data_IF_505603362828
#
_entry.id   IF_505603362828
#
_cell.length_a   1.000
_cell.length_b   1.000
_cell.length_c   1.000
_cell.angle_alpha   90.00
_cell.angle_beta   90.00
_cell.angle_gamma   90.00
#
_symmetry.space_group_name_H-M   'P 1'
#
loop_
_entity.id
_entity.type
_entity.pdbx_description
1 polymer ?
#
# COMPACT_ATOMS: atom_id res chain seq x y z
N UNK A 1 31.59 15.25 -1.79
CA UNK A 1 33.18 15.53 -0.97
C UNK A 1 32.31 15.70 0.36
N UNK A 2 32.79 15.00 2.09
CA UNK A 2 32.41 15.14 3.20
C UNK A 2 32.86 16.17 3.65
N UNK A 3 32.10 16.76 4.34
CA UNK A 3 32.39 18.72 4.89
C UNK A 3 32.22 18.41 6.42
N UNK A 4 32.43 19.33 6.95
CA UNK A 4 32.04 19.38 8.51
C UNK A 4 30.43 20.39 8.02
N UNK A 5 29.58 19.78 8.91
CA UNK A 5 28.15 20.32 9.16
C UNK A 5 28.28 21.89 9.64
N UNK A 6 29.03 22.41 10.54
CA UNK A 6 29.27 23.56 10.65
C UNK A 6 29.19 24.72 10.11
N UNK A 7 30.39 23.65 8.80
CA UNK A 7 30.57 25.03 7.51
C UNK A 7 29.55 25.25 6.52
N UNK A 8 28.41 24.86 6.49
CA UNK A 8 27.98 24.25 5.67
C UNK A 8 26.32 24.34 5.78
N UNK A 9 25.82 24.14 7.34
CA UNK A 9 24.50 24.08 7.86
C UNK A 9 23.68 25.06 7.35
N UNK A 10 24.28 26.43 7.94
CA UNK A 10 23.13 27.68 7.40
C UNK A 10 22.55 27.81 6.27
N UNK A 11 23.88 27.88 5.32
CA UNK A 11 23.74 28.00 3.88
C UNK A 11 22.89 26.96 3.15
N UNK A 12 22.63 25.55 3.33
CA UNK A 12 22.12 24.89 2.79
C UNK A 12 20.87 24.58 3.77
N UNK A 13 20.51 24.92 4.96
CA UNK A 13 19.43 24.76 5.33
C UNK A 13 18.61 26.39 4.86
N UNK A 14 19.30 27.61 4.46
CA UNK A 14 18.39 28.26 3.41
C UNK A 14 18.26 27.93 2.05
N UNK A 15 18.70 27.01 1.20
CA UNK A 15 18.57 26.30 0.31
C UNK A 15 17.59 25.31 0.18
N UNK A 16 17.26 24.96 1.12
CA UNK A 16 16.32 23.30 1.63
C UNK A 16 15.15 24.21 1.40
N UNK A 17 15.27 25.10 2.46
CA UNK A 17 13.94 26.12 2.91
C UNK A 17 13.34 26.44 1.55
N UNK A 18 14.40 27.29 1.15
CA UNK A 18 13.66 27.98 -0.65
C UNK A 18 13.38 27.18 -1.66
N UNK A 19 13.66 25.63 -1.75
CA UNK A 19 13.45 24.57 -2.03
C UNK A 19 11.96 24.19 -1.89
N UNK A 20 11.71 24.23 -0.56
CA UNK A 20 10.17 23.65 0.24
C UNK A 20 9.05 24.68 0.02
N UNK A 21 9.51 25.71 -0.16
CA UNK A 21 8.69 26.82 -0.31
C UNK A 21 8.11 27.19 -2.13
N UNK A 22 8.61 26.25 -2.95
CA UNK A 22 8.86 26.51 -4.77
C UNK A 22 7.17 26.26 -4.51
N UNK A 23 6.55 26.64 -5.24
CA UNK A 23 4.63 26.40 -5.60
C UNK A 23 5.35 24.96 -6.28
N UNK A 24 4.03 24.49 -6.18
CA UNK A 24 4.02 23.30 -6.73
C UNK A 24 3.50 23.53 -8.16
N UNK A 25 4.05 22.54 -9.36
CA UNK A 25 3.79 22.60 -10.59
C UNK A 25 2.24 22.52 -10.69
N UNK A 26 2.13 23.78 -11.37
CA UNK A 26 0.16 24.56 -12.11
C UNK A 26 0.60 23.58 -13.34
N UNK A 27 0.48 21.83 -13.42
CA UNK A 27 0.18 21.53 -14.71
C UNK A 27 -0.59 20.23 -14.16
N UNK A 28 -1.52 20.39 -14.90
CA UNK A 28 -2.18 18.79 -14.67
C UNK A 28 -1.49 17.58 -15.50
N UNK A 29 -1.51 16.76 -15.23
CA UNK A 29 -0.41 15.25 -15.82
C UNK A 29 -1.08 14.43 -15.02
N UNK A 30 -0.28 12.87 -15.93
CA UNK A 30 -1.20 11.98 -15.23
C UNK A 30 0.18 11.51 -14.69
N UNK A 31 -0.80 11.69 -12.88
CA UNK A 31 0.38 10.63 -12.00
C UNK A 31 0.37 9.67 -12.14
N UNK A 32 -0.11 8.60 -12.51
CA UNK A 32 -0.21 7.22 -12.90
C UNK A 32 0.89 6.51 -13.88
N UNK A 33 2.06 7.52 -14.07
CA UNK A 33 3.39 7.12 -14.73
C UNK A 33 4.33 7.05 -13.66
N UNK A 34 5.53 6.09 -14.28
CA UNK A 34 6.47 6.19 -13.87
C UNK A 34 7.42 7.15 -13.67
N UNK A 35 7.71 8.33 -15.34
CA UNK A 35 7.90 9.28 -15.11
C UNK A 35 6.98 10.48 -14.04
N UNK A 36 5.98 10.16 -14.15
CA UNK A 36 4.94 11.75 -13.91
C UNK A 36 5.27 11.08 -12.21
N UNK A 37 5.15 10.43 -11.72
CA UNK A 37 5.17 10.32 -10.39
C UNK A 37 6.06 10.41 -9.41
N UNK A 38 7.17 10.94 -10.13
CA UNK A 38 8.06 11.47 -9.68
C UNK A 38 8.18 12.98 -9.57
N UNK A 39 7.32 13.83 -9.85
CA UNK A 39 7.20 14.97 -9.75
C UNK A 39 6.30 15.17 -8.61
N UNK A 40 5.79 14.12 -8.02
CA UNK A 40 5.20 14.43 -7.21
C UNK A 40 5.97 14.42 -5.71
N UNK A 41 5.51 15.15 -4.36
CA UNK A 41 6.82 15.26 -3.10
C UNK A 41 6.19 13.88 -2.40
N UNK A 42 7.38 13.45 -2.35
CA UNK A 42 7.46 11.64 -1.77
C UNK A 42 7.07 12.49 -0.18
N UNK A 43 6.54 11.63 0.92
CA UNK A 43 6.07 11.67 1.62
C UNK A 43 6.20 10.81 2.80
N UNK A 44 7.89 10.12 2.37
CA UNK A 44 8.13 9.32 2.64
C UNK A 44 9.79 9.64 2.90
N UNK A 45 10.74 9.94 3.00
CA UNK A 45 11.90 10.15 3.30
C UNK A 45 12.95 10.74 4.65
N UNK A 46 14.08 10.00 3.64
CA UNK A 46 15.25 9.94 5.21
C UNK A 46 15.35 8.74 6.26
N UNK A 47 14.62 7.85 6.07
CA UNK A 47 14.52 6.66 6.46
C UNK A 47 15.79 5.97 7.19
N UNK A 48 15.67 5.77 8.02
CA UNK A 48 16.79 4.80 9.36
C UNK A 48 17.21 4.18 9.16
N UNK A 49 16.31 3.26 7.21
CA UNK A 49 16.33 1.69 6.86
C UNK A 49 18.11 1.48 6.39
N UNK A 50 18.30 0.51 6.03
CA UNK A 50 19.56 -0.23 5.70
C UNK A 50 19.89 0.56 4.49
N UNK A 51 21.05 0.84 3.87
CA UNK A 51 21.53 1.85 2.62
C UNK A 51 21.79 0.65 1.58
N UNK A 52 20.53 0.98 0.78
CA UNK A 52 20.01 0.29 -0.30
C UNK A 52 18.87 -1.01 -0.02
N UNK A 53 18.05 -0.60 0.94
CA UNK A 53 16.91 -1.35 1.30
C UNK A 53 15.91 -1.79 0.08
N UNK A 54 15.78 -3.00 0.02
CA UNK A 54 14.81 -2.72 -0.95
C UNK A 54 13.46 -2.72 -0.85
N UNK A 55 12.96 -2.13 0.64
CA UNK A 55 11.82 -2.29 0.81
C UNK A 55 11.13 -0.58 0.83
N UNK A 56 12.28 0.44 1.11
CA UNK A 56 11.53 2.28 1.09
C UNK A 56 11.47 2.86 -0.13
N UNK A 57 12.18 1.89 -1.07
CA UNK A 57 11.40 2.25 -2.76
C UNK A 57 10.03 2.58 -3.02
N UNK A 58 9.19 1.38 -2.27
CA UNK A 58 7.72 0.99 -2.88
C UNK A 58 7.20 2.00 -1.57
N UNK A 59 7.85 1.91 -0.37
CA UNK A 59 6.87 2.49 0.50
C UNK A 59 6.64 4.17 -0.20
N UNK A 60 8.34 5.02 -0.72
CA UNK A 60 8.06 6.30 -1.20
C UNK A 60 7.42 6.11 -2.16
N UNK A 61 7.03 5.24 -3.07
CA UNK A 61 6.36 5.10 -4.20
C UNK A 61 4.74 5.17 -3.97
N UNK A 62 4.41 4.58 -2.78
CA UNK A 62 2.95 4.34 -2.45
C UNK A 62 2.51 5.47 -1.63
N UNK A 63 3.04 6.43 -1.48
CA UNK A 63 3.33 7.93 -0.27
C UNK A 63 3.15 8.77 -1.29
N UNK A 64 4.22 8.64 -2.19
CA UNK A 64 3.96 9.89 -3.51
C UNK A 64 2.39 10.29 -3.96
N UNK A 65 1.66 8.84 -4.48
CA UNK A 65 0.85 8.72 -5.11
C UNK A 65 -0.69 8.43 -4.07
N UNK A 66 -0.92 8.73 -3.13
CA UNK A 66 -1.69 8.77 -1.73
C UNK A 66 -1.48 9.24 -0.72
N UNK A 67 -0.18 9.36 -0.50
CA UNK A 67 -0.15 9.82 1.06
C UNK A 67 -0.89 10.61 1.39
N UNK A 68 -1.75 12.05 0.88
CA UNK A 68 -2.11 12.63 1.45
C UNK A 68 -3.32 12.40 2.25
N UNK A 69 -3.84 11.09 1.34
CA UNK A 69 -4.58 10.48 1.78
C UNK A 69 -4.60 9.11 3.06
N UNK A 70 -3.74 8.37 3.22
CA UNK A 70 -3.02 7.37 3.21
C UNK A 70 -3.45 7.45 4.75
N UNK A 71 -4.38 5.72 5.29
CA UNK A 71 -3.72 5.38 6.48
C UNK A 71 -3.14 4.09 6.28
N UNK A 72 -2.05 3.63 7.09
CA UNK A 72 -1.31 3.05 7.30
C UNK A 72 -1.16 2.23 8.91
N UNK A 73 -1.47 0.95 8.74
CA UNK A 73 -1.12 0.16 9.76
C UNK A 73 0.09 -1.03 9.77
N UNK A 74 1.13 -0.83 10.25
CA UNK A 74 2.22 -1.25 9.97
C UNK A 74 2.63 -2.29 10.92
N UNK A 75 2.87 -3.52 10.71
CA UNK A 75 3.31 -4.32 11.64
C UNK A 75 4.71 -4.28 12.11
N UNK A 76 4.92 -4.90 13.57
CA UNK A 76 6.36 -4.62 13.64
C UNK A 76 7.54 -5.36 13.14
N UNK A 77 8.83 -4.89 12.91
CA UNK A 77 9.74 -5.15 11.53
C UNK A 77 10.43 -4.00 11.18
N UNK A 78 11.22 -4.54 10.16
CA UNK A 78 11.57 -3.26 9.39
C UNK A 78 11.29 -2.38 9.41
N UNK A 79 10.21 -2.36 8.57
CA UNK A 79 9.32 -1.09 7.97
C UNK A 79 8.63 -0.53 9.59
N UNK A 80 8.47 -1.04 10.48
CA UNK A 80 7.93 0.00 11.65
C UNK A 80 9.23 0.35 12.24
N UNK A 81 10.07 -0.27 12.23
CA UNK A 81 11.79 0.31 13.18
C UNK A 81 11.83 1.60 11.94
N UNK A 82 12.14 1.48 11.13
CA UNK A 82 12.64 2.94 10.10
C UNK A 82 11.46 3.56 10.17
N UNK A 83 9.97 3.12 10.30
CA UNK A 83 9.13 4.19 10.32
C UNK A 83 8.67 5.10 11.18
N UNK A 84 9.04 4.46 12.13
CA UNK A 84 8.36 5.59 13.64
C UNK A 84 9.45 5.07 14.85
N UNK A 85 10.37 3.80 14.97
CA UNK A 85 11.11 4.37 15.67
C UNK A 85 12.48 4.34 16.06
N UNK A 86 13.11 4.40 14.67
CA UNK A 86 14.25 4.72 14.83
C UNK A 86 14.05 6.16 15.03
N UNK A 87 15.59 7.10 15.45
CA UNK A 87 15.74 8.13 15.56
C UNK A 87 14.64 9.75 15.12
N UNK A 88 14.57 9.23 13.73
CA UNK A 88 13.73 10.22 12.59
C UNK A 88 12.55 9.22 12.01
N UNK A 89 11.47 10.60 12.43
CA UNK A 89 9.89 9.70 11.47
C UNK A 89 10.27 9.69 10.06
N UNK A 90 10.31 8.98 9.20
CA UNK A 90 10.26 9.74 7.73
C UNK A 90 8.88 10.06 6.89
N UNK A 91 7.73 9.66 8.01
CA UNK A 91 6.90 9.97 7.30
C UNK A 91 6.06 11.69 7.15
N UNK A 92 5.60 12.35 6.27
CA UNK A 92 6.16 14.01 6.43
C UNK A 92 4.48 14.15 5.64
N UNK A 93 4.25 15.50 5.92
CA UNK A 93 3.10 16.10 5.27
C UNK A 93 3.26 17.04 4.12
N UNK A 94 2.31 17.18 2.90
CA UNK A 94 2.69 18.14 2.08
C UNK A 94 2.13 19.23 2.43
N UNK A 95 2.44 20.53 1.75
CA UNK A 95 2.19 22.13 1.60
C UNK A 95 0.69 22.82 2.43
N UNK A 96 -0.48 21.33 2.12
CA UNK A 96 -1.80 21.76 2.20
C UNK A 96 -1.81 20.95 4.06
N UNK A 97 -0.55 20.80 4.22
CA UNK A 97 -0.49 19.93 5.97
C UNK A 97 -1.15 18.56 5.66
N UNK A 98 -1.49 17.91 4.70
CA UNK A 98 -1.83 16.83 4.53
C UNK A 98 -0.87 15.49 4.29
N UNK A 99 -0.75 14.31 4.99
CA UNK A 99 0.12 13.16 5.22
C UNK A 99 -0.48 12.13 5.45
N UNK A 100 0.68 11.02 5.59
CA UNK A 100 0.01 9.68 5.84
C UNK A 100 -0.51 9.79 7.21
N UNK A 101 -1.69 8.87 7.49
CA UNK A 101 -1.59 8.80 9.00
C UNK A 101 -0.62 7.08 9.19
N UNK A 102 -0.08 7.00 9.66
CA UNK A 102 0.80 5.75 10.38
C UNK A 102 0.76 5.62 11.63
N UNK A 103 0.41 4.04 11.81
CA UNK A 103 0.15 3.35 13.25
C UNK A 103 1.02 2.24 13.26
N UNK A 104 1.51 1.85 14.60
CA UNK A 104 2.67 0.39 14.63
C UNK A 104 1.28 -0.46 15.28
N UNK A 105 1.14 -1.17 15.23
CA UNK A 105 0.64 -2.26 15.78
C UNK A 105 1.83 -3.53 16.19
N UNK A 106 1.16 -4.57 16.87
CA UNK A 106 1.98 -5.70 17.21
C UNK A 106 1.87 -6.98 15.42
N UNK A 107 3.36 -7.68 16.02
CA UNK A 107 3.68 -8.01 14.62
C UNK A 107 2.66 -9.40 14.66
N UNK A 108 1.60 -9.55 15.39
CA UNK A 108 0.85 -10.75 14.78
C UNK A 108 -0.74 -10.33 14.09
N UNK A 109 -1.33 -8.99 14.81
CA UNK A 109 -2.29 -8.77 14.96
C UNK A 109 -2.52 -7.32 14.11
N UNK A 110 -1.35 -6.89 12.93
CA UNK A 110 -1.27 -5.91 11.88
C UNK A 110 -2.60 -6.01 11.21
N UNK A 111 -3.44 -7.37 10.77
CA UNK A 111 -4.18 -7.03 9.66
C UNK A 111 -5.22 -6.57 9.81
N UNK A 112 -5.63 -7.33 11.34
CA UNK A 112 -6.55 -6.64 12.19
C UNK A 112 -6.66 -6.01 12.47
N UNK A 113 -5.65 -5.17 12.77
CA UNK A 113 -5.38 -3.50 13.40
C UNK A 113 -5.91 -3.01 12.23
N UNK A 114 -5.82 -2.99 11.04
CA UNK A 114 -5.70 -2.38 10.02
C UNK A 114 -7.19 -2.70 9.47
N UNK A 115 -7.30 -3.78 9.37
CA UNK A 115 -9.18 -3.97 9.07
C UNK A 115 -9.79 -3.04 10.12
N UNK A 116 -9.62 -3.08 11.40
CA UNK A 116 -10.89 -2.16 12.25
C UNK A 116 -10.20 -0.71 12.30
N UNK A 117 -9.13 0.02 11.74
CA UNK A 117 -8.73 1.38 11.11
C UNK A 117 -9.86 1.37 9.92
N UNK A 118 -10.35 0.28 9.26
CA UNK A 118 -10.82 0.61 7.69
C UNK A 118 -12.29 0.81 8.15
N UNK A 119 -12.88 0.24 8.92
CA UNK A 119 -13.96 -0.21 9.74
C UNK A 119 -14.52 1.22 10.11
N UNK A 120 -13.51 1.33 11.22
CA UNK A 120 -13.89 3.00 11.96
C UNK A 120 -14.03 4.17 10.91
N UNK A 121 -13.22 4.57 9.39
CA UNK A 121 -13.33 5.22 8.97
C UNK A 121 -14.51 5.36 8.08
N UNK A 122 -14.97 4.27 7.51
CA UNK A 122 -16.03 3.62 6.80
C UNK A 122 -17.36 3.73 7.71
N UNK A 123 -17.43 3.61 8.86
CA UNK A 123 -18.38 3.92 9.63
C UNK A 123 -18.45 5.51 10.11
N UNK A 124 -17.51 6.04 10.38
CA UNK A 124 -17.75 7.39 10.28
C UNK A 124 -17.63 8.35 9.27
N UNK A 125 -17.73 8.47 8.09
CA UNK A 125 -17.83 8.34 6.96
C UNK A 125 -19.10 8.30 6.50
N UNK A 126 -19.62 7.15 6.93
CA UNK A 126 -21.66 7.05 7.01
C UNK A 126 -22.19 7.62 7.26
N UNK A 127 -21.78 8.12 8.77
CA UNK A 127 -22.35 8.98 9.58
C UNK A 127 -22.06 10.33 9.04
N UNK A 128 -21.24 10.70 8.64
CA UNK A 128 -20.83 12.28 8.01
C UNK A 128 -21.91 12.29 6.75
N UNK A 129 -22.39 11.19 6.21
CA UNK A 129 -23.34 11.24 5.22
C UNK A 129 -24.29 11.55 5.69
N UNK A 130 -25.16 10.85 6.36
CA UNK A 130 -26.53 11.07 7.08
C UNK A 130 -26.67 12.51 7.51
N UNK A 131 -25.06 12.89 7.76
CA UNK A 131 -25.15 14.63 8.85
C UNK A 131 -25.59 15.26 7.48
N UNK A 132 -24.73 15.51 6.69
CA UNK A 132 -25.10 15.87 5.14
C UNK A 132 -26.18 15.90 4.43
N UNK A 133 -26.97 14.57 4.66
CA UNK A 133 -28.17 14.23 3.98
C UNK A 133 -28.70 15.37 5.02
N UNK A 134 -28.72 15.91 6.53
CA UNK A 134 -29.91 16.13 7.34
C UNK A 134 -29.75 17.59 6.62
N UNK A 135 -28.21 17.89 6.65
CA UNK A 135 -28.21 19.16 6.20
C UNK A 135 -29.29 20.05 5.25
N UNK A 136 -28.54 19.36 4.05
CA UNK A 136 -29.20 19.37 2.65
C UNK A 136 -30.55 19.56 2.54
N UNK A 137 -31.05 18.61 3.66
CA UNK A 137 -33.07 18.26 3.93
C UNK A 137 -33.37 20.00 4.56
N UNK A 138 -32.99 20.67 5.40
CA UNK A 138 -33.01 21.83 6.06
C UNK A 138 -33.55 22.42 5.12
N UNK A 139 -35.05 23.06 5.26
CA UNK A 139 -35.73 23.91 4.46
C UNK A 139 -35.35 25.25 3.95
N UNK A 140 -34.58 25.75 5.12
CA UNK A 140 -34.22 27.31 4.80
C UNK A 140 -32.40 27.32 4.62
N UNK A 141 -32.17 25.79 4.88
CA UNK A 141 -30.42 25.70 4.30
C UNK A 141 -30.26 26.91 3.03
N UNK A 142 -29.04 27.45 2.84
CA UNK A 142 -28.32 27.74 1.29
C UNK A 142 -28.48 27.16 0.27
N UNK A 143 -28.77 27.59 -1.05
CA UNK A 143 -28.91 26.70 -2.19
C UNK A 143 -27.55 26.50 -2.53
N UNK A 144 -26.60 26.87 -2.18
CA UNK A 144 -25.43 26.81 -3.06
C UNK A 144 -24.70 25.75 -1.93
N UNK A 145 -25.38 25.72 -1.03
CA UNK A 145 -24.43 24.74 0.15
C UNK A 145 -25.20 23.64 -0.01
N UNK A 146 -26.67 23.39 -0.40
CA UNK A 146 -27.10 21.88 -0.49
C UNK A 146 -26.53 21.33 -2.21
N UNK A 147 -26.13 22.46 -2.67
CA UNK A 147 -26.08 21.49 -3.95
C UNK A 147 -24.64 20.95 -3.79
N UNK A 148 -23.61 22.14 -3.20
CA UNK A 148 -21.91 21.41 -2.45
C UNK A 148 -22.45 20.14 -1.92
N UNK A 149 -23.26 20.17 -0.97
CA UNK A 149 -23.35 18.45 -0.46
C UNK A 149 -24.12 17.39 -0.97
N UNK A 150 -25.01 17.78 -2.02
CA UNK A 150 -25.00 16.75 -2.87
C UNK A 150 -23.91 16.23 -3.88
N UNK A 151 -23.48 16.94 -4.40
CA UNK A 151 -22.17 16.77 -5.16
C UNK A 151 -21.16 16.11 -3.96
N UNK A 152 -20.67 16.65 -2.72
CA UNK A 152 -20.07 15.25 -2.19
C UNK A 152 -20.80 14.53 -2.01
N UNK A 153 -21.76 13.98 -1.52
CA UNK A 153 -22.73 12.52 -1.50
C UNK A 153 -22.46 11.71 -3.12
N UNK A 154 -22.77 12.49 -3.97
CA UNK A 154 -22.70 11.44 -5.52
C UNK A 154 -21.03 11.32 -5.53
N UNK A 155 -20.26 11.55 -4.88
CA UNK A 155 -18.65 11.86 -5.36
C UNK A 155 -18.30 11.00 -4.51
N UNK A 156 -18.57 11.11 -2.86
CA UNK A 156 -17.62 10.92 -1.75
C UNK A 156 -17.43 9.20 -1.79
N UNK A 157 -17.15 8.41 -2.69
CA UNK A 157 -16.54 6.84 -2.95
C UNK A 157 -15.46 7.23 -4.24
N UNK A 158 -15.11 8.38 -4.61
CA UNK A 158 -14.50 8.48 -5.47
C UNK A 158 -13.12 9.35 -5.09
N UNK A 159 -11.97 9.07 -5.71
CA UNK A 159 -10.47 9.89 -4.81
C UNK A 159 -11.04 10.83 -5.09
N UNK A 160 -10.78 11.72 -6.46
CA UNK A 160 -10.83 12.66 -6.70
C UNK A 160 -11.81 14.10 -6.44
N UNK A 161 -13.05 13.09 -7.13
CA UNK A 161 -14.07 13.63 -7.04
C UNK A 161 -14.73 14.11 -5.57
N UNK A 162 -14.47 13.11 -4.77
CA UNK A 162 -14.77 13.47 -3.21
C UNK A 162 -13.82 15.01 -2.83
N UNK A 163 -12.54 14.65 -3.03
CA UNK A 163 -11.75 15.70 -3.18
C UNK A 163 -11.94 17.43 -3.39
N UNK A 164 -12.35 17.30 -4.30
CA UNK A 164 -12.86 18.46 -5.42
C UNK A 164 -14.50 19.01 -4.62
N UNK A 165 -14.85 18.08 -4.46
CA UNK A 165 -16.60 18.20 -3.60
C UNK A 165 -16.29 18.73 -2.46
N UNK A 166 -15.38 18.07 -1.67
CA UNK A 166 -15.43 18.76 -0.52
C UNK A 166 -14.45 19.60 -0.06
N UNK A 167 -13.96 20.45 -1.06
CA UNK A 167 -13.37 21.36 -1.50
C UNK A 167 -14.52 22.43 -1.23
N UNK A 168 -15.24 22.59 -2.13
CA UNK A 168 -16.23 22.82 -2.45
C UNK A 168 -17.51 23.40 -1.26
N UNK A 169 -17.61 22.09 -0.41
CA UNK A 169 -18.70 21.78 0.54
C UNK A 169 -17.90 22.67 2.11
N UNK A 170 -16.83 22.53 2.04
CA UNK A 170 -16.12 23.21 3.17
C UNK A 170 -16.39 24.71 3.19
N UNK A 171 -15.76 25.31 1.42
CA UNK A 171 -15.91 26.61 1.36
C UNK A 171 -17.83 26.96 1.79
N UNK A 172 -18.56 26.56 0.96
CA UNK A 172 -20.33 27.12 1.36
C UNK A 172 -20.40 26.86 2.97
N UNK A 173 -19.77 25.42 3.45
CA UNK A 173 -20.24 25.77 4.90
C UNK A 173 -19.03 26.74 5.60
N UNK A 174 -18.11 27.37 5.34
CA UNK A 174 -17.32 28.45 6.03
C UNK A 174 -18.05 29.87 5.85
N UNK A 175 -18.96 30.11 4.72
CA UNK A 175 -19.52 30.92 4.58
C UNK A 175 -20.68 31.39 5.15
N UNK A 176 -21.77 29.98 5.12
CA UNK A 176 -23.09 30.25 5.62
C UNK A 176 -22.95 29.65 7.33
N UNK A 177 -22.08 29.06 7.80
CA UNK A 177 -22.39 28.17 9.11
C UNK A 177 -22.12 29.56 10.04
N UNK A 178 -22.67 29.91 11.11
CA UNK A 178 -22.73 30.89 11.78
C UNK A 178 -22.15 32.66 11.59
N UNK A 179 -23.53 32.58 10.83
CA UNK A 179 -22.85 33.90 10.13
C UNK A 179 -23.00 35.38 11.14
N UNK A 180 -22.86 36.46 11.31
CA UNK A 180 -22.49 37.65 11.75
C UNK A 180 -24.04 38.10 12.05
N UNK A 181 -24.72 37.84 13.26
CA UNK A 181 -25.55 38.26 13.74
C UNK A 181 -26.36 39.19 14.29
N UNK A 182 -25.28 40.23 14.19
CA UNK A 182 -24.96 41.75 14.77
C UNK A 182 -26.01 42.95 13.94
N UNK A 183 -27.02 43.51 14.71
CA UNK A 183 -28.24 44.09 14.29
C UNK A 183 -29.38 43.89 13.62
N UNK A 184 -29.46 42.12 13.79
CA UNK A 184 -30.52 41.53 13.64
C UNK A 184 -31.25 41.29 15.07
N UNK A 185 -32.73 40.89 14.69
CA UNK A 185 -33.35 40.56 15.96
C UNK A 185 -33.03 39.32 16.96
N UNK A 186 -31.96 38.09 16.22
CA UNK A 186 -31.67 37.66 16.57
C UNK A 186 -29.81 37.67 17.35
N UNK A 187 -29.56 38.97 17.41
CA UNK A 187 -28.52 39.34 18.40
C UNK A 187 -28.17 38.93 19.74
N UNK A 188 -29.01 38.56 20.59
CA UNK A 188 -29.09 38.69 21.86
C UNK A 188 -28.52 37.43 22.16
N UNK A 189 -29.37 36.31 21.19
CA UNK A 189 -29.56 35.05 21.66
C UNK A 189 -28.40 34.20 20.70
N UNK A 190 -27.40 35.10 19.91
CA UNK A 190 -25.74 34.68 19.14
C UNK A 190 -24.48 35.20 20.22
N UNK A 191 -24.78 36.12 20.69
CA UNK A 191 -23.84 36.77 21.88
C UNK A 191 -24.20 36.06 22.77
N UNK A 192 -25.20 35.18 23.85
CA UNK A 192 -25.54 34.64 24.96
C UNK A 192 -24.74 33.62 24.76
N UNK A 193 -24.92 33.08 23.32
CA UNK A 193 -24.37 31.27 22.49
C UNK A 193 -22.64 31.76 22.23
N UNK A 194 -22.38 32.51 22.19
CA UNK A 194 -20.69 33.02 22.34
C UNK A 194 -20.60 33.14 20.81
N UNK A 195 -21.94 34.17 20.34
CA UNK A 195 -21.68 34.08 18.82
C UNK A 195 -21.68 33.05 17.56
N UNK A 196 -22.17 31.67 17.66
CA UNK A 196 -22.90 31.07 17.57
C UNK A 196 -24.43 30.44 17.06
N UNK A 197 -24.18 30.57 16.36
CA UNK A 197 -25.87 30.31 15.33
C UNK A 197 -26.37 29.24 16.33
N UNK A 198 -27.62 28.70 16.51
CA UNK A 198 -28.20 27.56 17.44
C UNK A 198 -29.38 27.14 16.50
N UNK A 199 -29.03 27.57 14.95
CA UNK A 199 -30.55 26.91 14.05
C UNK A 199 -29.88 25.38 13.81
N UNK A 200 -30.95 24.38 12.91
CA UNK A 200 -30.26 23.08 13.03
C UNK A 200 -29.07 23.20 11.66
N UNK A 201 -29.36 24.01 10.92
CA UNK A 201 -28.61 23.93 9.56
C UNK A 201 -26.83 24.52 9.82
N UNK A 202 -26.71 25.33 11.06
CA UNK A 202 -25.76 25.59 11.61
C UNK A 202 -25.19 24.75 12.60
N UNK A 203 -25.59 23.95 13.40
CA UNK A 203 -25.36 22.91 14.32
C UNK A 203 -24.85 21.81 13.37
N UNK A 204 -26.01 21.17 12.49
CA UNK A 204 -25.37 20.58 11.64
C UNK A 204 -23.45 20.52 10.71
N UNK A 205 -23.90 21.68 10.03
CA UNK A 205 -22.33 22.22 9.28
C UNK A 205 -21.63 22.25 10.27
N UNK A 206 -21.58 22.28 11.17
CA UNK A 206 -20.61 23.00 12.39
C UNK A 206 -19.21 21.21 12.65
N UNK A 207 -20.52 20.08 12.46
CA UNK A 207 -20.73 18.63 12.97
C UNK A 207 -19.95 18.41 11.47
N UNK A 208 -20.32 18.65 11.12
CA UNK A 208 -19.30 18.64 9.09
C UNK A 208 -18.09 18.98 9.23
N UNK A 209 -18.07 20.11 9.60
CA UNK A 209 -16.82 20.93 9.90
C UNK A 209 -15.77 20.45 10.69
N UNK A 210 -16.18 19.82 11.99
CA UNK A 210 -15.57 19.09 12.66
C UNK A 210 -14.89 17.74 12.48
N UNK A 211 -15.54 17.07 11.27
CA UNK A 211 -15.17 16.00 10.83
C UNK A 211 -14.52 16.22 9.15
N UNK A 212 -14.48 17.58 9.04
CA UNK A 212 -13.90 17.91 7.23
C UNK A 212 -12.74 16.84 7.04
N UNK A 213 -12.10 16.51 7.93
CA UNK A 213 -11.16 15.28 7.44
C UNK A 213 -11.02 13.49 7.19
N UNK A 214 -12.71 13.65 6.94
CA UNK A 214 -13.24 12.75 6.39
C UNK A 214 -14.04 12.65 5.19
N UNK A 215 -13.93 14.19 4.58
CA UNK A 215 -14.79 14.23 3.47
C UNK A 215 -14.18 13.93 2.27
N UNK A 216 -12.65 13.40 2.26
CA UNK A 216 -11.80 13.22 1.40
C UNK A 216 -11.71 11.43 1.81
N UNK A 217 -11.92 10.36 0.16
CA UNK A 217 -12.26 8.92 0.30
C UNK A 217 -10.85 9.03 1.18
N UNK A 218 -10.45 8.32 1.97
CA UNK A 218 -9.29 7.97 2.54
C UNK A 218 -8.64 6.18 1.61
N UNK A 219 -7.59 6.28 1.93
CA UNK A 219 -6.67 5.13 1.27
C UNK A 219 -6.20 4.32 2.52
N UNK A 220 -6.63 2.78 2.66
CA UNK A 220 -6.09 2.53 3.84
C UNK A 220 -5.09 1.16 3.40
N UNK A 221 -4.22 1.25 3.67
CA UNK A 221 -3.30 0.53 3.62
C UNK A 221 -2.65 -0.45 5.28
N UNK A 222 -2.09 -1.59 5.01
CA UNK A 222 -1.92 -2.76 5.71
C UNK A 222 -0.19 -2.88 5.45
N UNK A 223 0.77 -2.57 5.48
CA UNK A 223 2.12 -2.72 5.67
C UNK A 223 2.91 -3.74 6.78
N UNK A 224 4.00 -4.76 5.97
CA UNK A 224 4.47 -5.81 7.20
C UNK A 224 5.57 -6.56 6.02
N UNK A 225 6.58 -7.09 6.83
CA UNK A 225 7.25 -7.88 5.70
C UNK A 225 6.40 -9.28 5.61
N UNK A 226 7.89 -10.73 5.52
CA UNK A 226 7.20 -11.75 4.73
C UNK A 226 6.94 -12.79 6.15
N UNK A 227 7.70 -12.17 6.99
CA UNK A 227 7.59 -13.00 8.56
C UNK A 227 6.01 -13.01 9.37
N UNK A 228 5.30 -11.54 8.82
CA UNK A 228 4.01 -10.94 9.36
C UNK A 228 3.35 -12.23 8.46
N UNK A 229 3.34 -11.76 7.29
CA UNK A 229 2.41 -12.24 6.09
C UNK A 229 2.46 -13.80 5.69
N UNK A 230 3.58 -14.26 5.48
CA UNK A 230 3.38 -15.56 5.43
C UNK A 230 3.17 -16.61 6.66
N UNK A 231 3.72 -15.86 7.91
CA UNK A 231 3.91 -17.07 9.10
C UNK A 231 2.84 -16.69 10.24
N UNK A 232 3.59 -15.63 11.62
CA UNK A 232 2.84 -15.15 12.49
C UNK A 232 1.73 -14.58 12.09
N UNK A 233 1.53 -13.46 11.72
CA UNK A 233 -0.16 -13.04 11.19
C UNK A 233 -0.50 -13.45 10.21
N UNK A 234 -0.72 -14.88 9.72
CA UNK A 234 -1.13 -15.21 8.16
C UNK A 234 -2.53 -15.49 8.51
N UNK A 235 -2.98 -15.68 9.88
CA UNK A 235 -4.24 -16.22 9.74
C UNK A 235 -5.12 -15.16 10.23
N UNK A 236 -4.49 -13.89 11.03
CA UNK A 236 -5.31 -12.34 10.42
C UNK A 236 -5.61 -12.06 9.12
N UNK A 237 -4.47 -12.02 8.83
CA UNK A 237 -4.57 -11.47 6.50
C UNK A 237 -5.50 -12.36 6.24
N UNK A 238 -5.38 -13.46 5.87
CA UNK A 238 -6.52 -13.78 5.79
C UNK A 238 -8.21 -14.24 6.19
N UNK A 239 -8.00 -13.86 7.41
CA UNK A 239 -9.64 -13.19 8.02
C UNK A 239 -9.64 -12.20 7.22
N UNK A 240 -9.29 -11.47 6.94
CA UNK A 240 -9.03 -9.56 6.75
C UNK A 240 -8.89 -9.82 5.06
N UNK A 241 -8.37 -10.12 4.23
CA UNK A 241 -8.81 -10.98 2.80
C UNK A 241 -10.29 -11.66 2.63
N UNK A 242 -10.87 -12.52 3.66
CA UNK A 242 -12.17 -12.84 3.59
C UNK A 242 -13.61 -11.89 4.05
N UNK A 243 -13.20 -10.70 4.49
CA UNK A 243 -14.24 -9.96 4.53
C UNK A 243 -14.44 -8.82 2.81
N UNK A 244 -13.97 -8.71 2.11
CA UNK A 244 -14.65 -8.25 0.95
C UNK A 244 -14.05 -7.08 0.94
N UNK A 245 -13.39 -6.33 1.69
CA UNK A 245 -13.30 -4.70 2.19
C UNK A 245 -12.47 -3.94 1.55
N UNK A 246 -12.36 -3.07 0.78
CA UNK A 246 -11.33 -1.99 0.69
C UNK A 246 -10.13 -1.53 1.35
N UNK A 247 -9.63 -2.34 1.24
CA UNK A 247 -8.67 -2.57 2.04
C UNK A 247 -7.03 -2.91 0.73
N UNK A 248 -5.75 -2.16 1.06
CA UNK A 248 -5.08 -2.45 0.29
C UNK A 248 -3.74 -3.11 1.12
N UNK A 249 -3.44 -4.39 1.05
CA UNK A 249 -2.10 -5.29 1.88
C UNK A 249 -0.99 -4.98 1.06
N UNK A 250 -0.02 -4.30 1.41
CA UNK A 250 1.26 -4.69 0.78
C UNK A 250 2.61 -5.61 1.66
N UNK A 251 3.15 -6.68 1.15
CA UNK A 251 3.83 -7.38 1.77
C UNK A 251 5.41 -7.19 0.98
N UNK A 252 5.85 -6.92 1.86
CA UNK A 252 7.47 -6.45 1.73
C UNK A 252 8.46 -7.43 1.75
N UNK A 253 8.33 -8.17 0.97
CA UNK A 253 8.83 -9.70 0.89
C UNK A 253 10.74 -9.85 0.85
N UNK A 254 11.23 -9.89 1.71
CA UNK A 254 12.67 -10.00 2.15
C UNK A 254 12.80 -11.37 1.81
N UNK A 255 12.41 -12.59 2.07
CA UNK A 255 12.83 -13.87 2.43
C UNK A 255 13.05 -14.42 3.53
N UNK A 256 12.88 -13.76 4.67
CA UNK A 256 13.56 -13.78 5.87
C UNK A 256 13.15 -12.94 6.86
N UNK A 257 13.00 -13.17 8.01
CA UNK A 257 12.68 -12.40 9.27
C UNK A 257 13.67 -10.97 9.55
N UNK A 258 13.47 -10.44 8.68
CA UNK A 258 15.04 -9.66 8.53
C UNK A 258 15.05 -8.77 9.68
N UNK A 259 14.48 -8.46 10.59
CA UNK A 259 14.69 -7.50 11.35
C UNK A 259 14.97 -7.98 12.78
N UNK A 260 14.67 -9.48 12.95
CA UNK A 260 15.17 -10.30 13.99
C UNK A 260 16.63 -10.64 13.62
N UNK A 261 17.15 -10.38 12.76
CA UNK A 261 18.44 -10.92 12.27
C UNK A 261 18.17 -12.33 11.45
N UNK A 262 17.45 -12.02 10.22
CA UNK A 262 17.90 -13.45 9.38
C UNK A 262 17.57 -15.73 9.46
N UNK A 263 16.18 -14.95 10.31
CA UNK A 263 15.50 -16.54 10.46
C UNK A 263 14.85 -16.60 9.25
N UNK A 264 14.85 -18.20 8.89
CA UNK A 264 14.23 -18.63 7.77
C UNK A 264 12.29 -18.14 8.00
N UNK A 265 12.07 -17.50 7.35
CA UNK A 265 10.23 -17.85 7.18
C UNK A 265 9.36 -19.01 6.10
N UNK A 266 8.39 -18.28 6.07
CA UNK A 266 7.78 -19.51 4.94
C UNK A 266 7.74 -18.60 3.82
N UNK A 267 8.14 -17.79 3.52
CA UNK A 267 8.78 -16.92 2.73
C UNK A 267 10.43 -17.39 1.86
N UNK A 268 10.54 -17.95 2.81
CA UNK A 268 12.07 -18.18 2.48
C UNK A 268 12.18 -19.46 1.12
N UNK A 269 12.73 -19.65 0.29
CA UNK A 269 12.99 -20.47 -0.50
C UNK A 269 13.53 -21.57 -0.19
N UNK A 270 13.52 -22.72 -1.23
CA UNK A 270 14.64 -23.26 -0.70
C UNK A 270 15.44 -23.39 -1.46
N UNK A 271 16.82 -23.69 -0.08
CA UNK A 271 18.01 -24.25 -0.40
C UNK A 271 19.06 -22.81 0.22
N UNK A 272 18.71 -21.68 0.60
CA UNK A 272 19.84 -20.72 1.46
C UNK A 272 19.43 -20.81 2.65
N UNK A 273 20.92 -20.68 3.24
CA UNK A 273 21.26 -20.42 4.32
C UNK A 273 20.42 -19.86 5.05
N UNK A 274 19.78 -19.64 6.32
CA UNK A 274 19.00 -18.95 7.39
C UNK A 274 19.38 -19.13 8.94
N UNK A 275 19.36 -18.24 9.32
CA UNK A 275 18.81 -18.79 10.90
C UNK A 275 18.07 -19.75 11.52
N UNK A 276 17.83 -20.82 12.24
CA UNK A 276 17.56 -21.99 11.89
C UNK A 276 17.21 -23.13 10.73
N UNK A 277 18.08 -22.60 9.54
CA UNK A 277 18.36 -23.21 8.42
C UNK A 277 19.52 -23.23 8.07
N UNK A 278 20.44 -23.99 9.26
CA UNK A 278 21.93 -23.34 8.80
C UNK A 278 22.95 -24.10 8.08
N UNK A 279 21.79 -26.03 7.60
CA UNK A 279 22.36 -26.64 6.77
C UNK A 279 21.21 -26.43 5.12
N UNK A 280 20.84 -25.30 4.86
CA UNK A 280 19.81 -24.66 4.37
C UNK A 280 18.46 -25.19 4.12
N UNK A 281 17.90 -24.24 3.89
CA UNK A 281 16.35 -24.54 3.73
C UNK A 281 15.85 -25.63 2.89
N UNK A 282 14.89 -26.57 3.20
CA UNK A 282 14.76 -27.77 2.52
C UNK A 282 13.41 -27.66 2.51
N UNK A 283 12.41 -26.85 2.20
CA UNK A 283 11.10 -26.65 1.98
C UNK A 283 10.87 -25.53 0.94
N UNK A 284 9.84 -25.34 0.14
CA UNK A 284 10.28 -24.45 -0.57
C UNK A 284 9.22 -23.50 -0.50
N UNK A 285 9.55 -22.61 -1.08
CA UNK A 285 8.50 -20.77 -0.50
C UNK A 285 6.74 -21.57 -0.23
N UNK A 286 6.40 -20.47 0.59
CA UNK A 286 4.64 -20.96 0.28
C UNK A 286 4.40 -19.56 -0.46
N UNK A 287 3.43 -20.11 -1.47
CA UNK A 287 2.29 -19.18 -2.38
C UNK A 287 1.49 -18.52 -1.70
N UNK A 288 1.67 -17.24 -1.24
CA UNK A 288 0.72 -16.42 -0.39
C UNK A 288 -0.23 -15.91 -1.86
N UNK A 289 0.58 -15.58 -2.85
CA UNK A 289 -0.55 -14.92 -4.14
C UNK A 289 -1.63 -15.78 -4.66
N UNK A 290 -1.56 -17.33 -4.88
CA UNK A 290 -1.89 -18.47 -5.02
C UNK A 290 -3.23 -18.55 -3.96
N UNK A 291 -3.14 -18.07 -2.47
CA UNK A 291 -3.45 -19.06 -1.20
C UNK A 291 -4.59 -17.36 -1.22
N UNK A 292 -4.26 -16.01 -1.71
CA UNK A 292 -5.14 -15.31 -2.16
C UNK A 292 -6.33 -15.32 -3.20
N UNK A 293 -5.43 -16.16 -4.03
CA UNK A 293 -6.30 -16.18 -5.45
C UNK A 293 -7.10 -16.51 -5.00
N UNK A 294 -7.13 -17.67 -4.17
CA UNK A 294 -8.65 -18.67 -4.14
C UNK A 294 -9.62 -18.53 -3.85
N UNK A 295 -9.84 -17.17 -3.03
CA UNK A 295 -10.98 -16.13 -2.95
C UNK A 295 -11.57 -15.83 -4.11
N UNK A 296 -11.28 -15.64 -5.18
CA UNK A 296 -11.81 -15.24 -6.55
C UNK A 296 -11.61 -13.75 -6.25
N UNK A 297 -11.99 -13.35 -5.47
CA UNK A 297 -12.40 -11.51 -5.34
C UNK A 297 -11.73 -10.75 -4.57
N UNK A 298 -10.25 -11.43 -4.16
CA UNK A 298 -9.60 -10.29 -4.04
C UNK A 298 -7.66 -10.05 -5.35
N UNK A 299 -8.36 -8.82 -4.97
CA UNK A 299 -7.14 -8.13 -6.35
C UNK A 299 -5.76 -8.98 -6.12
N UNK A 300 -4.68 -9.17 -6.55
CA UNK A 300 -3.51 -9.89 -6.43
C UNK A 300 -2.18 -9.47 -6.93
N UNK A 301 -1.17 -9.04 -6.44
CA UNK A 301 -0.23 -8.43 -7.90
C UNK A 301 1.54 -9.21 -7.20
N UNK A 302 2.15 -9.83 -7.78
CA UNK A 302 3.95 -10.53 -7.31
C UNK A 302 4.49 -9.10 -7.88
N UNK A 303 5.13 -8.20 -7.67
CA UNK A 303 5.84 -6.90 -8.37
C UNK A 303 7.23 -7.25 -7.82
N UNK A 304 8.13 -6.32 -8.50
CA UNK A 304 9.54 -5.89 -8.59
C UNK A 304 9.55 -4.99 -9.07
N UNK A 305 10.25 -3.39 -8.48
CA UNK A 305 10.71 -2.36 -8.80
C UNK A 305 12.12 -2.45 -9.53
N UNK A 306 12.91 -2.76 -9.10
CA UNK A 306 14.05 -3.24 -10.02
C UNK A 306 14.10 -3.75 -11.23
N UNK A 307 12.79 -4.61 -12.05
CA UNK A 307 12.63 -5.26 -12.96
C UNK A 307 12.20 -4.43 -14.09
N UNK A 308 11.01 -4.34 -13.54
CA UNK A 308 9.66 -3.78 -14.16
C UNK A 308 8.96 -2.51 -13.24
N UNK A 309 9.37 -1.43 -13.80
CA UNK A 309 8.17 -0.32 -12.93
C UNK A 309 7.39 0.02 -13.37
N UNK A 310 6.83 0.14 -14.65
CA UNK A 310 5.17 0.09 -15.48
C UNK A 310 4.80 -1.20 -14.88
N UNK A 311 4.79 -2.16 -15.02
CA UNK A 311 4.16 -3.28 -14.04
C UNK A 311 3.93 -2.91 -12.42
N UNK A 312 4.67 -2.69 -12.05
CA UNK A 312 4.58 -2.01 -10.57
C UNK A 312 3.20 -0.83 -10.50
N UNK A 313 3.70 0.01 -11.45
CA UNK A 313 2.38 1.30 -11.07
C UNK A 313 1.40 0.54 -11.42
N UNK A 314 1.30 0.19 -12.35
CA UNK A 314 0.05 -0.84 -13.33
C UNK A 314 -0.78 -1.35 -11.73
N UNK A 315 0.04 -2.50 -11.26
CA UNK A 315 -0.05 -3.16 -9.88
C UNK A 315 -0.83 -2.28 -8.91
N UNK A 316 -0.54 -1.22 -8.84
CA UNK A 316 -0.56 -0.04 -7.85
C UNK A 316 -1.59 0.39 -7.48
N UNK A 317 -1.88 0.73 -9.00
CA UNK A 317 -3.44 1.65 -10.00
C UNK A 317 -4.26 0.77 -9.79
N UNK A 318 -4.31 -0.15 -10.36
CA UNK A 318 -5.39 -1.33 -9.96
C UNK A 318 -5.99 -1.44 -9.14
N UNK A 319 -4.66 -1.92 -7.84
CA UNK A 319 -5.28 -2.21 -6.65
C UNK A 319 -5.63 -1.34 -5.89
N UNK A 320 -5.56 0.03 -5.74
CA UNK A 320 -6.18 1.41 -5.26
C UNK A 320 -7.43 1.50 -5.75
N UNK A 321 -7.57 1.12 -7.60
CA UNK A 321 -9.48 1.72 -8.15
C UNK A 321 -9.91 0.39 -8.04
N UNK A 322 -9.50 -0.68 -6.99
CA UNK A 322 -10.42 -2.17 -6.88
C UNK A 322 -11.26 -1.97 -5.78
N UNK A 323 -12.43 -1.98 -5.66
CA UNK A 323 -13.44 -2.26 -4.71
C UNK A 323 -13.69 -3.23 -4.28
N UNK A 324 -12.34 -3.64 -3.47
CA UNK A 324 -12.16 -5.20 -2.20
C UNK A 324 -10.94 -5.21 -1.78
N UNK A 325 -10.37 -6.29 -1.29
CA UNK A 325 -9.59 -6.11 -0.85
C UNK A 325 -8.37 -6.91 -1.90
N UNK A 326 -7.03 -5.92 -1.70
CA UNK A 326 -6.15 -6.43 -2.83
C UNK A 326 -4.60 -6.23 -2.07
N UNK A 327 -3.79 -7.68 -2.70
CA UNK A 327 -2.69 -7.96 -2.46
C UNK A 327 -0.94 -7.66 -3.09
N UNK A 328 -0.38 -7.08 -2.42
CA UNK A 328 0.83 -6.65 -3.36
C UNK A 328 1.84 -7.44 -2.73
N UNK A 329 2.59 -8.36 -3.25
CA UNK A 329 3.93 -9.05 -2.67
C UNK A 329 4.80 -8.55 -3.68
N UNK A 330 5.72 -8.09 -3.15
CA UNK A 330 6.76 -6.63 -3.40
C UNK A 330 8.14 -7.37 -3.22
N UNK A 331 9.18 -8.06 -3.97
CA UNK A 331 10.37 -8.32 -3.95
C UNK A 331 11.03 -6.98 -3.20
N UNK A 332 11.84 -7.71 -2.01
CA UNK A 332 12.48 -6.42 -1.48
C UNK A 332 13.68 -6.84 -0.91
N UNK A 333 15.18 -6.81 -1.79
CA UNK A 333 16.24 -7.36 -1.43
C UNK A 333 16.83 -7.00 -0.40
N UNK A 334 17.64 -7.45 0.63
CA UNK A 334 17.95 -7.12 2.32
C UNK A 334 18.99 -7.73 2.39
N UNK A 335 19.77 -6.86 3.07
CA UNK A 335 21.66 -7.59 3.54
C UNK A 335 21.58 -8.80 3.68
N UNK A 336 21.05 -9.44 4.27
CA UNK A 336 20.40 -10.93 4.90
C UNK A 336 20.27 -11.53 3.61
N UNK A 337 20.36 -10.92 2.10
CA UNK A 337 20.75 -12.04 1.09
C UNK A 337 22.04 -11.51 0.96
N UNK A 338 23.27 -11.01 1.73
CA UNK A 338 24.64 -10.71 1.62
C UNK A 338 24.96 -10.91 0.35
N UNK A 339 24.40 -9.03 -0.42
CA UNK A 339 24.71 -8.49 -2.03
C UNK A 339 25.39 -7.35 -1.53
N UNK A 340 25.66 -7.05 -2.79
CA UNK A 340 26.36 -5.51 -2.93
C UNK A 340 25.12 -4.38 -2.43
N UNK A 341 24.87 -3.93 -1.54
CA UNK A 341 23.12 -3.26 -0.92
C UNK A 341 23.23 -1.85 -2.11
N UNK A 342 24.23 -1.17 -3.06
CA UNK A 342 24.24 -0.44 -3.59
C UNK A 342 23.83 -0.80 -5.30
N UNK A 343 23.58 -1.97 -4.87
CA UNK A 343 23.26 -2.73 -6.45
C UNK A 343 21.65 -3.72 -6.08
N UNK A 344 21.30 -3.42 -4.91
CA UNK A 344 19.37 -4.31 -4.63
C UNK A 344 18.76 -3.78 -5.69
N UNK A 345 18.30 -3.15 -6.47
CA UNK A 345 17.64 -3.15 -7.85
C UNK A 345 17.91 -3.98 -8.92
N UNK A 346 19.54 -3.69 -9.05
CA UNK A 346 19.97 -4.78 -10.37
C UNK A 346 19.92 -6.19 -9.95
N UNK A 347 19.90 -6.50 -8.54
CA UNK A 347 20.02 -7.83 -8.08
C UNK A 347 18.48 -8.27 -8.24
N UNK A 348 17.78 -7.14 -7.75
CA UNK A 348 16.11 -7.53 -8.01
C UNK A 348 15.89 -7.82 -9.45
N UNK A 349 16.30 -7.14 -10.22
CA UNK A 349 16.25 -7.59 -11.89
C UNK A 349 17.07 -8.59 -12.17
N UNK A 350 17.91 -8.76 -11.93
CA UNK A 350 18.60 -10.55 -11.78
C UNK A 350 17.17 -12.05 -11.87
N UNK A 351 16.98 -11.86 -10.24
CA UNK A 351 16.25 -12.02 -9.59
C UNK A 351 14.89 -13.10 -10.74
N UNK A 352 14.76 -11.81 -11.66
CA UNK A 352 13.62 -11.80 -12.80
C UNK A 352 13.71 -12.42 -13.41
N UNK A 353 14.79 -11.82 -14.11
CA UNK A 353 15.29 -12.13 -15.45
C UNK A 353 15.97 -13.77 -15.31
N UNK A 354 16.20 -14.10 -14.11
CA UNK A 354 16.78 -15.73 -13.69
C UNK A 354 15.23 -16.63 -13.64
N UNK A 355 14.34 -16.29 -13.40
CA UNK A 355 13.12 -17.03 -13.49
C UNK A 355 12.55 -17.41 -11.76
N UNK A 356 13.59 -16.57 -11.12
CA UNK A 356 13.53 -16.79 -9.43
C UNK A 356 11.94 -15.96 -9.03
N UNK A 357 11.90 -14.84 -9.32
CA UNK A 357 10.82 -14.00 -9.10
C UNK A 357 9.72 -13.42 -10.03
N UNK A 358 9.04 -14.66 -10.52
CA UNK A 358 8.24 -14.53 -11.75
C UNK A 358 6.96 -12.97 -11.41
N UNK A 359 6.77 -12.29 -12.04
CA UNK A 359 5.66 -10.80 -12.28
C UNK A 359 4.22 -11.88 -12.54
N UNK A 360 3.07 -11.21 -12.31
CA UNK A 360 1.37 -11.44 -12.64
C UNK A 360 0.65 -10.97 -11.49
N UNK A 361 -0.46 -10.67 -11.86
CA UNK A 361 -1.35 -9.40 -11.58
C UNK A 361 -2.68 -10.66 -11.76
N UNK A 362 -3.63 -10.69 -10.81
CA UNK A 362 -4.78 -11.07 -11.02
C UNK A 362 -5.82 -10.36 -10.57
N UNK A 363 -6.72 -9.70 -11.31
CA UNK A 363 -7.46 -8.70 -11.61
C UNK A 363 -8.93 -9.48 -11.11
N UNK A 364 -10.19 -9.54 -10.38
CA UNK A 364 -11.16 -10.02 -10.37
C UNK A 364 -12.04 -9.17 -11.18
N UNK A 365 -12.32 -8.20 -11.57
CA UNK A 365 -13.15 -7.13 -12.31
C UNK A 365 -12.85 -7.94 -14.14
N UNK A 366 -12.10 -8.30 -14.58
CA UNK A 366 -11.62 -8.62 -15.83
C UNK A 366 -12.58 -10.18 -15.96
N UNK A 367 -12.87 -11.20 -14.95
CA UNK A 367 -13.15 -12.06 -14.95
C UNK A 367 -14.99 -11.41 -15.11
N UNK A 368 -15.71 -10.23 -14.74
CA UNK A 368 -16.78 -9.63 -14.51
C UNK A 368 -17.15 -9.43 -16.33
N UNK A 369 -15.87 -9.06 -17.07
CA UNK A 369 -15.97 -8.90 -18.69
C UNK A 369 -15.51 -9.87 -19.02
N UNK A 370 -15.69 -10.90 -18.87
CA UNK A 370 -15.34 -12.31 -19.57
C UNK A 370 -14.15 -12.73 -19.98
N UNK A 371 -13.31 -11.93 -19.31
CA UNK A 371 -11.56 -12.16 -19.62
C UNK A 371 -11.16 -13.23 -18.45
N UNK A 372 -10.09 -13.51 -18.76
CA UNK A 372 -9.26 -14.44 -17.64
C UNK A 372 -8.60 -13.13 -16.60
N UNK A 373 -8.68 -13.30 -15.47
CA UNK A 373 -8.30 -12.49 -14.10
C UNK A 373 -6.91 -12.43 -14.50
N UNK A 374 -6.23 -13.61 -14.29
CA UNK A 374 -4.35 -13.83 -14.08
C UNK A 374 -3.84 -13.30 -15.33
N UNK A 375 -2.90 -12.57 -15.46
CA UNK A 375 -2.16 -12.22 -16.24
C UNK A 375 -0.59 -12.49 -15.93
N UNK A 376 0.52 -13.01 -16.77
CA UNK A 376 1.52 -13.55 -16.70
C UNK A 376 2.33 -12.35 -17.26
N UNK A 377 2.65 -11.22 -16.39
CA UNK A 377 3.77 -10.48 -16.70
C UNK A 377 5.11 -10.62 -17.24
N UNK A 378 5.75 -11.41 -16.29
CA UNK A 378 7.31 -12.16 -16.71
C UNK A 378 7.48 -12.68 -18.09
N UNK A 379 8.10 -12.66 -18.50
CA UNK A 379 8.90 -13.59 -19.85
C UNK A 379 9.42 -14.63 -19.08
N UNK A 380 9.60 -15.81 -20.15
CA UNK A 380 10.93 -17.27 -19.79
C UNK A 380 12.04 -16.28 -19.06
N UNK A 381 12.76 -17.45 -18.36
CA UNK A 381 14.01 -17.26 -17.74
C UNK A 381 14.93 -16.81 -18.96
N UNK A 382 16.20 -15.83 -19.01
CA UNK A 382 16.37 -15.24 -19.92
C UNK A 382 18.12 -15.30 -19.49
N UNK A 383 18.53 -16.10 -18.18
CA UNK A 383 19.45 -16.23 -17.24
C UNK A 383 19.30 -17.62 -16.21
N UNK A 384 20.77 -17.98 -16.25
CA UNK A 384 21.10 -19.27 -15.84
C UNK A 384 20.67 -18.67 -14.07
N UNK A 385 19.56 -19.92 -13.87
CA UNK A 385 19.09 -19.45 -12.28
C UNK A 385 19.97 -20.03 -11.25
N UNK A 386 21.44 -20.64 -11.24
CA UNK A 386 22.25 -21.42 -10.52
C UNK A 386 23.45 -20.02 -10.29
N UNK A 387 23.61 -19.81 -11.58
CA UNK A 387 24.26 -17.95 -11.50
C UNK A 387 23.90 -16.78 -10.70
N UNK A 388 22.41 -16.79 -10.88
CA UNK A 388 22.14 -15.78 -10.13
C UNK A 388 21.92 -16.13 -8.79
N UNK A 389 21.83 -17.26 -8.20
CA UNK A 389 21.41 -17.55 -6.74
C UNK A 389 23.07 -17.32 -6.12
N UNK A 390 23.60 -18.13 -6.48
CA UNK A 390 25.74 -18.13 -6.37
C UNK A 390 26.04 -16.76 -6.23
N UNK A 391 24.89 -15.87 -6.83
CA UNK A 391 25.80 -14.84 -6.75
C UNK A 391 25.42 -14.27 -5.06
N UNK A 392 24.55 -14.87 -4.21
CA UNK A 392 23.73 -13.92 -2.90
C UNK A 392 24.71 -15.48 -2.23
N UNK A 393 25.33 -14.36 -0.89
CA UNK A 393 26.18 -14.99 -0.33
C UNK A 393 25.01 -16.04 0.83
N UNK A 394 24.03 -15.91 0.76
CA UNK A 394 23.22 -17.19 1.67
C UNK A 394 23.26 -18.29 0.69
N UNK A 395 23.56 -18.48 -0.70
CA UNK A 395 23.44 -19.43 -1.10
C UNK A 395 24.92 -19.81 -1.08
N UNK A 396 26.07 -19.49 -1.76
CA UNK A 396 27.43 -19.55 -2.01
C UNK A 396 27.92 -19.94 -0.73
N UNK A 397 27.49 -19.90 0.37
CA UNK A 397 27.79 -20.15 1.72
C UNK A 397 27.24 -21.78 2.08
N UNK A 398 26.29 -21.92 1.23
CA UNK A 398 25.78 -23.21 1.55
C UNK A 398 26.98 -24.20 0.97
N UNK A 399 26.97 -23.81 -0.34
CA UNK A 399 27.92 -24.26 -1.18
C UNK A 399 29.21 -24.70 -0.28
N UNK A 400 29.94 -23.83 -0.32
CA UNK A 400 31.01 -23.65 0.69
C UNK A 400 31.01 -24.68 1.77
N UNK A 401 29.87 -24.87 2.48
CA UNK A 401 29.85 -25.56 4.16
C UNK A 401 29.71 -26.75 3.66
N UNK A 402 28.35 -26.62 2.65
CA UNK A 402 27.81 -28.34 2.54
C UNK A 402 27.80 -29.01 0.99
N UNK A 403 28.98 -28.79 0.38
CA UNK A 403 28.60 -29.10 -0.98
C UNK A 403 27.46 -29.86 -2.06
N UNK A 404 27.42 -31.20 -1.05
CA UNK A 404 26.49 -32.28 -1.66
C UNK A 404 25.47 -31.73 -1.58
N UNK A 405 25.06 -31.45 -0.16
CA UNK A 405 23.89 -30.70 0.56
C UNK A 405 23.24 -29.32 -0.68
N UNK A 406 23.93 -28.54 -0.88
CA UNK A 406 23.39 -27.74 -2.08
C UNK A 406 23.73 -27.96 -3.72
N UNK A 407 24.32 -28.58 -3.68
CA UNK A 407 23.75 -29.30 -5.45
C UNK A 407 22.54 -29.77 -5.16
N UNK A 408 21.61 -30.66 -4.38
CA UNK A 408 20.60 -31.16 -4.18
C UNK A 408 19.70 -30.19 -4.25
N UNK A 409 19.86 -29.27 -2.97
CA UNK A 409 18.98 -28.11 -2.80
C UNK A 409 18.45 -27.05 -4.25
N UNK A 410 19.51 -26.87 -4.94
CA UNK A 410 19.97 -26.04 -5.94
C UNK A 410 19.12 -26.34 -7.18
N UNK A 411 19.39 -27.88 -7.35
CA UNK A 411 18.73 -28.58 -8.82
C UNK A 411 17.12 -28.75 -8.08
N UNK A 412 16.77 -28.63 -6.88
CA UNK A 412 15.61 -28.99 -6.56
C UNK A 412 15.06 -27.25 -6.46
N UNK A 413 15.16 -26.47 -6.21
CA UNK A 413 15.24 -24.80 -6.47
C UNK A 413 14.47 -24.47 -7.43
N UNK A 414 15.62 -24.43 -8.21
CA UNK A 414 15.40 -24.77 -9.94
C UNK A 414 14.51 -25.20 -10.66
N UNK A 415 14.07 -26.65 -10.39
CA UNK A 415 12.97 -27.03 -10.50
C UNK A 415 11.68 -26.84 -9.93
N UNK A 416 11.22 -26.23 -8.91
CA UNK A 416 10.62 -26.03 -8.24
C UNK A 416 10.38 -24.41 -8.54
N UNK A 417 11.24 -23.72 -9.46
CA UNK A 417 10.98 -22.43 -10.26
C UNK A 417 10.49 -22.39 -11.49
N UNK A 418 10.97 -23.47 -12.41
CA UNK A 418 10.63 -23.89 -13.75
C UNK A 418 8.88 -24.23 -13.35
N UNK A 419 8.89 -25.35 -12.61
CA UNK A 419 7.21 -25.93 -12.56
C UNK A 419 6.40 -24.66 -12.05
N UNK A 420 7.06 -23.78 -11.43
CA UNK A 420 5.99 -22.46 -10.94
C UNK A 420 5.85 -21.75 -11.85
N UNK A 421 7.04 -21.29 -12.94
CA UNK A 421 6.78 -20.34 -14.01
C UNK A 421 5.52 -21.21 -15.02
N UNK A 422 5.72 -22.19 -14.93
CA UNK A 422 4.97 -23.30 -16.15
C UNK A 422 3.47 -23.57 -15.62
N UNK A 423 3.32 -23.49 -14.51
CA UNK A 423 2.17 -23.38 -13.68
C UNK A 423 1.31 -22.21 -14.04
N UNK A 424 2.15 -20.83 -13.86
CA UNK A 424 1.60 -19.26 -14.10
C UNK A 424 1.10 -19.43 -15.51
N UNK A 425 1.67 -19.65 -16.28
CA UNK A 425 1.71 -19.72 -17.73
C UNK A 425 0.60 -20.37 -18.09
N UNK A 426 -0.06 -21.36 -17.68
CA UNK A 426 -0.93 -22.40 -17.91
C UNK A 426 -2.32 -21.42 -17.34
N UNK A 427 -2.14 -21.11 -16.21
CA UNK A 427 -3.02 -20.41 -15.42
C UNK A 427 -3.49 -19.16 -16.37
N UNK A 428 -1.97 -17.99 -17.25
CA UNK A 428 -2.71 -17.06 -18.19
C UNK A 428 -3.34 -18.02 -19.02
N UNK A 429 -3.11 -18.72 -19.93
CA UNK A 429 -3.76 -19.42 -21.13
C UNK A 429 -5.13 -20.25 -20.80
N UNK A 430 -5.72 -19.99 -19.89
CA UNK A 430 -6.75 -20.28 -19.07
C UNK A 430 -8.29 -19.42 -20.04
N UNK A 431 -8.99 -20.05 -20.82
CA UNK A 431 -9.93 -19.55 -21.15
C UNK A 431 -10.94 -19.15 -20.23
N UNK A 432 -11.39 -17.71 -20.29
CA UNK A 432 -12.91 -17.35 -19.28
C UNK A 432 -13.54 -17.98 -18.40
N UNK A 433 -14.35 -18.91 -19.70
CA UNK A 433 -15.46 -19.98 -19.14
C UNK A 433 -14.75 -21.36 -18.11
N UNK A 434 -13.37 -21.64 -18.66
CA UNK A 434 -12.87 -22.72 -17.83
C UNK A 434 -13.04 -22.20 -16.50
N UNK A 435 -12.57 -20.91 -15.95
CA UNK A 435 -12.53 -20.54 -14.32
C UNK A 435 -13.64 -20.13 -13.61
N UNK A 436 -14.22 -19.95 -14.42
CA UNK A 436 -16.10 -20.14 -13.64
C UNK A 436 -16.46 -21.51 -13.76
N UNK A 437 -16.37 -22.26 -13.69
CA UNK A 437 -16.87 -23.78 -13.85
C UNK A 437 -15.97 -24.70 -12.68
N UNK A 438 -14.58 -24.04 -12.46
CA UNK A 438 -14.19 -23.98 -11.18
C UNK A 438 -15.08 -23.99 -10.14
N UNK A 439 -15.27 -23.05 -9.54
CA UNK A 439 -16.46 -22.25 -9.03
C UNK A 439 -17.93 -22.69 -9.01
N UNK A 440 -18.51 -23.24 -10.09
CA UNK A 440 -19.38 -23.84 -10.76
C UNK A 440 -19.81 -25.13 -9.49
N UNK A 441 -19.40 -25.48 -8.92
CA UNK A 441 -18.98 -27.27 -8.67
C UNK A 441 -19.39 -27.26 -7.35
N UNK A 442 -19.04 -26.32 -6.16
CA UNK A 442 -18.81 -25.65 -5.09
C UNK A 442 -20.18 -25.27 -4.48
N UNK A 443 -21.32 -24.57 -5.34
CA UNK A 443 -22.52 -24.34 -4.98
C UNK A 443 -23.77 -25.20 -5.33
N UNK A 444 -23.67 -26.29 -6.24
CA UNK A 444 -24.73 -27.02 -5.82
C UNK A 444 -24.32 -28.76 -4.80
N UNK A 445 -23.80 -27.91 -3.63
CA UNK A 445 -24.04 -29.29 -2.62
C UNK A 445 -24.81 -29.12 -1.60
N UNK A 446 -24.84 -27.63 -1.84
CA UNK A 446 -25.59 -27.21 -0.30
C UNK A 446 -27.73 -26.62 -0.62
N UNK A 447 -28.17 -27.42 -1.39
CA UNK A 447 -29.51 -27.42 -1.62
C UNK A 447 -30.59 -28.82 -1.04
#
# INVERSE_FOLDING_TARGET
TMTSLASCEEAENANWNFCLELPDPDVEFNHNTVKNSQFLQPLFEFSGACAGCGETPYIKLVTQLYGDRMMIANATGCSSIYGGSAPTVPYSVNKKGFGPAWANSLFEDNAEFGFGMNLATTQRRAKLADTVEKLIAVEYCDADLKAAGKEWLDNMDDAEGSRKAADKLIAELNASVDPDLTGTPYEKDWLANGKKCVCEACTLGREVLANKDLLVKKSQWIFGGDGWAYDIGYGGLDHVLAQDQDVNVLVLDTEVYSNTGGQASKATPTGPIAKFAAAGKRTGKKDLGMMAMSYGYVYVAKVCMGADKNQLMKAITEAEAYKGPSLIIAYAPCINHGINMGKSQEEAKKAVEAGYWPLYRYNPDLAKEGKNPFTLDSKPAKTDYKDFIMGEVRYASLKKLFPAVADQLFDRAEKEAENKYEYYKKLSELDSVSYTHLRAHETRSNL
#
